data_IF_499087484949
#
_entry.id   IF_499087484949
#
_cell.length_a   1.000
_cell.length_b   1.000
_cell.length_c   1.000
_cell.angle_alpha   90.00
_cell.angle_beta   90.00
_cell.angle_gamma   90.00
#
_symmetry.space_group_name_H-M   'P 1'
#
loop_
_entity.id
_entity.type
_entity.pdbx_description
1 polymer ?
#
# COMPACT_ATOMS: atom_id res chain seq x y z
N UNK A 1 4.69 -22.22 -4.42
CA UNK A 1 4.31 -21.11 -4.92
C UNK A 1 4.78 -20.39 -6.67
N UNK A 2 6.49 -20.57 -6.11
CA UNK A 2 6.92 -20.50 -7.26
C UNK A 2 7.39 -21.10 -8.17
N UNK A 3 6.62 -22.46 -8.37
CA UNK A 3 6.22 -23.34 -9.25
C UNK A 3 5.66 -23.14 -10.37
N UNK A 4 4.83 -22.28 -10.46
CA UNK A 4 3.95 -22.33 -11.27
C UNK A 4 3.14 -20.73 -11.69
N UNK A 5 3.14 -20.58 -12.96
CA UNK A 5 3.84 -18.74 -13.27
C UNK A 5 2.49 -17.98 -13.96
N UNK A 6 1.28 -18.64 -13.76
CA UNK A 6 -0.10 -18.26 -14.75
C UNK A 6 -1.02 -17.97 -13.16
N UNK A 7 -1.10 -18.53 -11.89
CA UNK A 7 -1.50 -17.97 -10.44
C UNK A 7 -1.01 -18.61 -10.13
N UNK A 8 -1.00 -18.13 -8.62
CA UNK A 8 -0.72 -19.00 -7.53
C UNK A 8 -0.99 -19.63 -7.14
N UNK A 9 -0.10 -20.95 -6.60
CA UNK A 9 -0.70 -22.05 -6.49
C UNK A 9 -1.48 -22.10 -5.28
N UNK A 10 -1.42 -21.02 -4.25
CA UNK A 10 -2.48 -21.07 -3.55
C UNK A 10 -3.88 -20.26 -3.56
N UNK A 11 -3.69 -19.72 -5.01
CA UNK A 11 -5.20 -19.16 -5.49
C UNK A 11 -6.26 -20.52 -6.52
N UNK A 12 -5.54 -21.42 -6.82
CA UNK A 12 -5.80 -22.58 -7.74
C UNK A 12 -7.11 -22.76 -6.79
N UNK A 13 -8.60 -23.49 -7.44
CA UNK A 13 -9.50 -24.64 -7.05
C UNK A 13 -9.08 -25.22 -6.26
N UNK A 14 -9.06 -26.05 -5.13
CA UNK A 14 -8.98 -27.26 -4.31
C UNK A 14 -8.66 -28.32 -5.25
N UNK A 15 -9.65 -28.56 -6.07
CA UNK A 15 -9.51 -29.70 -6.96
C UNK A 15 -9.04 -29.76 -8.68
N UNK A 16 -8.29 -28.49 -8.67
CA UNK A 16 -7.21 -27.96 -9.59
C UNK A 16 -6.12 -28.33 -8.63
N UNK A 17 -5.50 -27.71 -7.30
CA UNK A 17 -4.45 -28.24 -6.78
C UNK A 17 -4.37 -29.42 -6.42
N UNK A 18 -5.72 -30.38 -6.43
CA UNK A 18 -5.51 -31.55 -5.41
C UNK A 18 -5.26 -32.59 -6.89
N UNK A 19 -5.71 -32.14 -8.03
CA UNK A 19 -5.64 -32.81 -9.54
C UNK A 19 -3.95 -32.46 -9.92
N UNK A 20 -2.96 -31.06 -9.65
CA UNK A 20 -2.24 -31.05 -9.85
C UNK A 20 -0.94 -31.79 -8.84
N UNK A 21 -1.68 -31.91 -7.58
CA UNK A 21 -0.58 -32.41 -6.49
C UNK A 21 -0.76 -34.07 -7.04
N UNK A 22 -2.21 -34.72 -7.41
CA UNK A 22 -1.73 -35.87 -7.87
C UNK A 22 -1.78 -36.61 -8.71
N UNK A 23 -1.52 -35.58 -10.18
CA UNK A 23 -0.47 -35.29 -11.17
C UNK A 23 1.44 -35.94 -10.59
N UNK A 24 1.09 -34.69 -9.52
CA UNK A 24 3.19 -34.57 -9.11
C UNK A 24 3.33 -35.30 -8.74
N UNK A 25 2.16 -36.23 -7.73
CA UNK A 25 2.47 -37.41 -6.97
C UNK A 25 2.29 -38.75 -7.47
N UNK A 26 0.80 -38.71 -8.98
CA UNK A 26 1.33 -39.97 -9.71
C UNK A 26 2.34 -40.53 -10.77
N UNK A 27 3.92 -39.27 -10.74
CA UNK A 27 4.63 -39.80 -11.30
C UNK A 27 4.49 -39.12 -13.09
N UNK A 28 3.34 -38.93 -13.51
CA UNK A 28 2.99 -38.42 -14.44
C UNK A 28 3.51 -36.84 -15.41
N UNK A 29 3.79 -36.00 -13.97
CA UNK A 29 4.80 -35.22 -14.46
C UNK A 29 6.15 -35.51 -13.77
N UNK A 30 7.44 -36.05 -14.93
CA UNK A 30 8.86 -35.88 -14.19
C UNK A 30 9.30 -35.32 -12.93
N UNK A 31 8.56 -35.54 -11.92
CA UNK A 31 9.16 -34.74 -10.24
C UNK A 31 10.33 -35.53 -10.28
N UNK A 32 11.85 -35.46 -11.44
CA UNK A 32 13.10 -35.36 -10.52
C UNK A 32 12.56 -34.50 -9.59
N UNK A 33 13.51 -34.47 -8.51
CA UNK A 33 14.04 -33.71 -7.50
C UNK A 33 14.54 -32.06 -7.66
N UNK A 34 14.23 -31.95 -8.80
CA UNK A 34 14.81 -30.39 -9.74
C UNK A 34 13.17 -29.36 -9.69
N UNK A 35 14.25 -28.78 -8.47
CA UNK A 35 13.97 -27.43 -8.03
C UNK A 35 13.92 -26.76 -8.84
N UNK A 36 13.01 -25.95 -8.82
CA UNK A 36 12.01 -24.99 -10.22
C UNK A 36 13.48 -24.06 -10.56
N UNK A 37 13.68 -24.12 -11.52
CA UNK A 37 14.76 -22.90 -12.47
C UNK A 37 14.80 -21.69 -11.66
N UNK A 38 13.68 -21.07 -11.25
CA UNK A 38 13.15 -19.90 -10.82
C UNK A 38 13.77 -19.80 -9.36
N UNK A 39 13.46 -20.78 -8.33
CA UNK A 39 14.35 -20.72 -7.14
C UNK A 39 15.53 -20.55 -7.11
N UNK A 40 16.17 -20.66 -8.09
CA UNK A 40 17.33 -21.22 -7.76
C UNK A 40 18.28 -19.86 -8.44
N UNK A 41 17.45 -19.20 -9.30
CA UNK A 41 17.74 -17.47 -9.83
C UNK A 41 17.41 -16.82 -8.68
N UNK A 42 16.20 -17.22 -7.69
CA UNK A 42 16.00 -16.12 -6.65
C UNK A 42 17.20 -16.40 -5.61
N UNK A 43 17.79 -17.18 -5.15
CA UNK A 43 19.02 -17.77 -4.27
C UNK A 43 19.95 -17.39 -4.60
N UNK A 44 20.29 -17.31 -6.26
CA UNK A 44 21.51 -17.21 -6.46
C UNK A 44 21.64 -15.21 -6.53
N UNK A 45 20.71 -14.94 -6.84
CA UNK A 45 20.18 -13.47 -6.35
C UNK A 45 20.46 -12.78 -4.67
N UNK A 46 19.46 -13.45 -3.93
CA UNK A 46 20.19 -13.67 -2.66
C UNK A 46 21.38 -13.64 -1.78
N UNK A 47 21.92 -14.66 -2.22
CA UNK A 47 23.22 -14.70 -2.05
C UNK A 47 24.45 -13.85 -2.51
N UNK A 48 24.40 -13.34 -3.65
CA UNK A 48 24.49 -12.27 -4.17
C UNK A 48 24.16 -10.74 -3.22
N UNK A 49 23.29 -10.61 -2.89
CA UNK A 49 22.80 -9.48 -2.31
C UNK A 49 23.09 -9.77 -0.72
N UNK A 50 23.35 -10.83 0.00
CA UNK A 50 24.03 -11.06 1.02
C UNK A 50 25.40 -10.97 0.76
N UNK A 51 26.27 -11.44 0.30
CA UNK A 51 27.63 -11.27 -0.42
C UNK A 51 27.70 -9.53 -0.06
N UNK A 52 27.02 -8.94 -0.26
CA UNK A 52 27.34 -7.28 -0.27
C UNK A 52 26.79 -6.91 1.14
N UNK A 53 26.23 -6.75 1.76
CA UNK A 53 25.28 -7.12 2.97
C UNK A 53 24.81 -6.01 2.48
N UNK A 54 23.55 -6.10 1.81
CA UNK A 54 22.56 -5.97 1.33
C UNK A 54 21.04 -6.65 2.10
N UNK A 55 20.10 -6.40 2.48
CA UNK A 55 18.97 -7.27 3.03
C UNK A 55 18.01 -6.30 1.76
N UNK A 56 17.38 -7.49 1.03
CA UNK A 56 16.41 -7.46 0.05
C UNK A 56 15.25 -8.04 0.35
N UNK A 57 14.34 -7.21 0.68
CA UNK A 57 12.93 -7.27 1.13
C UNK A 57 12.21 -7.62 0.28
N UNK A 58 11.63 -9.07 0.06
CA UNK A 58 10.43 -9.57 -1.08
C UNK A 58 9.13 -8.59 -1.02
N UNK A 59 8.90 -7.78 -2.00
CA UNK A 59 8.05 -7.14 -1.94
C UNK A 59 6.73 -8.01 -2.96
N UNK A 60 7.09 -9.08 -4.15
CA UNK A 60 5.86 -9.83 -4.90
C UNK A 60 4.62 -10.26 -4.36
N UNK A 61 4.00 -9.10 -4.33
CA UNK A 61 2.78 -9.71 -3.68
C UNK A 61 2.04 -11.20 -3.75
N UNK A 62 2.45 -11.61 -5.06
CA UNK A 62 1.75 -13.21 -4.94
C UNK A 62 2.74 -14.65 -3.89
N UNK A 63 3.68 -14.12 -3.68
CA UNK A 63 4.68 -14.72 -2.80
C UNK A 63 4.36 -14.38 -1.92
N UNK A 64 4.59 -13.19 -1.59
CA UNK A 64 3.93 -12.74 0.32
C UNK A 64 2.48 -13.58 0.63
N UNK A 65 1.26 -13.28 -0.58
CA UNK A 65 0.20 -13.77 -0.37
C UNK A 65 0.40 -15.20 0.57
N UNK A 66 1.07 -16.43 -0.60
CA UNK A 66 1.11 -17.55 -0.75
C UNK A 66 1.79 -17.97 0.80
N UNK A 67 2.72 -17.01 1.71
CA UNK A 67 2.95 -16.96 3.19
C UNK A 67 2.18 -16.97 4.06
N UNK A 68 1.01 -16.39 3.67
CA UNK A 68 -0.03 -15.94 4.67
C UNK A 68 -1.03 -17.38 5.19
N UNK A 69 -1.07 -16.79 7.18
CA UNK A 69 -2.41 -17.99 7.34
C UNK A 69 -3.80 -18.05 6.39
N UNK A 70 -4.23 -19.14 6.94
CA UNK A 70 -5.66 -18.75 6.32
C UNK A 70 -6.28 -18.04 6.39
N UNK A 71 -6.43 -17.55 7.74
CA UNK A 71 -7.40 -16.19 8.75
C UNK A 71 -6.30 -15.26 8.12
N UNK A 72 -5.18 -14.80 7.66
CA UNK A 72 -4.86 -13.69 7.20
C UNK A 72 -5.34 -13.38 5.85
N UNK A 73 -5.64 -14.74 5.26
CA UNK A 73 -6.07 -14.80 3.28
C UNK A 73 -7.67 -14.23 3.26
N UNK A 74 -8.56 -14.80 4.64
CA UNK A 74 -9.74 -14.26 5.14
C UNK A 74 -9.91 -12.78 5.34
N UNK A 75 -8.72 -12.43 6.32
CA UNK A 75 -8.79 -11.04 6.33
C UNK A 75 -8.87 -10.21 5.54
N UNK A 76 -7.90 -10.76 4.75
CA UNK A 76 -7.80 -9.77 2.96
C UNK A 76 -8.73 -9.63 2.18
N UNK A 77 -9.47 -10.74 2.26
CA UNK A 77 -10.58 -10.50 1.35
C UNK A 77 -11.65 -10.27 1.48
N UNK A 78 -11.95 -9.99 2.97
CA UNK A 78 -13.06 -9.58 3.53
C UNK A 78 -12.51 -7.79 3.07
N UNK A 79 -11.64 -7.29 3.69
CA UNK A 79 -11.04 -6.43 3.52
C UNK A 79 -10.95 -5.80 2.33
N UNK A 80 -11.71 -7.00 0.70
CA UNK A 80 -12.10 -5.84 -0.18
C UNK A 80 -10.49 -6.15 -1.46
N UNK A 81 -9.66 -6.57 -0.73
CA UNK A 81 -8.33 -6.75 -1.38
C UNK A 81 -8.40 -7.66 -3.03
N UNK A 82 -7.96 -6.56 -3.70
CA UNK A 82 -8.42 -7.41 -4.96
C UNK A 82 -7.26 -8.16 -5.90
N UNK A 83 -8.34 -9.20 -6.36
CA UNK A 83 -7.23 -10.41 -6.87
C UNK A 83 -6.05 -9.70 -7.83
N UNK A 84 -6.50 -8.73 -8.56
CA UNK A 84 -5.38 -8.19 -9.80
C UNK A 84 -4.45 -7.89 -8.85
N UNK A 85 -3.98 -8.05 -7.94
CA UNK A 85 -2.71 -7.49 -7.65
C UNK A 85 -1.96 -8.92 -6.99
N UNK A 86 -2.77 -9.81 -7.05
CA UNK A 86 -1.68 -11.17 -6.65
C UNK A 86 -1.34 -11.56 -7.83
N UNK A 87 -1.71 -11.10 -9.04
CA UNK A 87 -1.32 -11.79 -10.56
C UNK A 87 0.05 -10.74 -11.03
N UNK A 88 1.54 -11.81 -10.48
CA UNK A 88 2.49 -10.70 -11.12
C UNK A 88 2.92 -11.34 -12.27
N UNK A 89 3.54 -10.86 -13.01
CA UNK A 89 4.65 -11.52 -14.76
C UNK A 89 5.00 -12.77 -13.97
N UNK A 90 4.47 -14.02 -15.06
CA UNK A 90 5.51 -14.79 -14.97
C UNK A 90 6.80 -14.97 -14.77
N UNK A 91 7.66 -15.50 -13.86
CA UNK A 91 9.59 -15.25 -14.08
C UNK A 91 9.65 -14.49 -13.61
N UNK A 92 8.72 -13.38 -12.65
CA UNK A 92 9.59 -12.05 -12.01
C UNK A 92 9.31 -12.35 -10.90
N UNK A 93 9.85 -11.46 -10.08
CA UNK A 93 10.03 -11.27 -8.63
C UNK A 93 10.70 -9.82 -8.10
N UNK A 94 9.74 -8.70 -7.46
CA UNK A 94 10.17 -8.05 -7.23
C UNK A 94 10.72 -7.65 -5.71
N UNK A 95 11.78 -7.13 -5.48
CA UNK A 95 12.37 -6.61 -4.56
C UNK A 95 12.67 -5.11 -3.74
N UNK A 96 12.82 -5.15 -2.51
CA UNK A 96 12.78 -3.69 -2.25
C UNK A 96 14.28 -3.45 -1.66
N UNK A 97 14.72 -2.44 -1.57
CA UNK A 97 16.16 -1.97 -0.74
C UNK A 97 16.14 -0.68 -0.53
N UNK A 98 16.48 -0.32 0.69
CA UNK A 98 17.13 1.39 1.25
C UNK A 98 17.89 2.27 0.14
N UNK A 99 17.61 3.37 0.03
CA UNK A 99 17.81 4.16 -1.14
C UNK A 99 19.87 4.30 -0.80
N UNK A 100 20.02 4.28 0.53
CA UNK A 100 21.35 4.26 1.34
C UNK A 100 21.99 2.73 0.65
N UNK A 101 21.54 1.70 0.62
CA UNK A 101 21.98 0.72 0.03
C UNK A 101 22.11 0.55 -1.77
N UNK A 102 21.66 1.34 -2.01
CA UNK A 102 21.83 1.49 -3.74
C UNK A 102 22.68 1.63 -4.04
N UNK A 103 23.63 2.82 -3.61
CA UNK A 103 24.39 2.36 -4.02
C UNK A 103 25.80 1.43 -4.28
N UNK A 104 25.65 0.41 -3.53
CA UNK A 104 26.42 -0.99 -3.51
C UNK A 104 26.24 -1.77 -5.00
N UNK A 105 25.08 -1.63 -5.45
CA UNK A 105 24.39 -2.22 -6.74
C UNK A 105 25.38 -1.37 -7.69
N UNK A 106 25.47 -0.22 -7.88
CA UNK A 106 26.19 0.95 -8.70
C UNK A 106 27.91 0.54 -8.87
N UNK A 107 28.37 -0.04 -7.70
CA UNK A 107 29.68 -0.51 -7.68
C UNK A 107 30.25 -1.36 -8.62
N UNK A 108 31.52 -1.17 -9.61
CA UNK A 108 32.31 -2.04 -10.50
C UNK A 108 32.25 -3.40 -9.60
N UNK A 109 32.26 -3.38 -8.54
CA UNK A 109 32.50 -4.87 -8.12
C UNK A 109 31.44 -5.67 -8.05
N UNK A 110 30.33 -4.97 -7.70
CA UNK A 110 28.95 -5.36 -7.56
C UNK A 110 28.18 -6.10 -8.89
N UNK A 111 28.57 -4.93 -10.00
CA UNK A 111 28.38 -5.18 -11.56
C UNK A 111 29.34 -6.38 -12.13
N UNK A 112 30.68 -5.99 -12.26
CA UNK A 112 31.43 -7.64 -12.40
C UNK A 112 31.20 -8.93 -11.65
N UNK A 113 30.27 -8.77 -10.09
CA UNK A 113 30.52 -9.89 -9.44
C UNK A 113 28.88 -10.53 -10.34
N UNK A 114 28.08 -9.83 -10.74
CA UNK A 114 26.26 -9.85 -11.28
C UNK A 114 26.95 -10.57 -11.97
N UNK A 115 27.65 -10.25 -13.07
CA UNK A 115 28.06 -10.73 -14.73
C UNK A 115 28.57 -12.01 -14.44
N UNK A 116 29.41 -12.27 -13.38
CA UNK A 116 29.99 -13.76 -12.88
C UNK A 116 28.92 -14.62 -12.61
N UNK A 117 27.96 -14.74 -11.73
CA UNK A 117 27.00 -15.23 -11.91
C UNK A 117 26.25 -15.22 -12.85
N UNK A 118 26.03 -14.80 -14.23
CA UNK A 118 25.32 -14.82 -15.38
C UNK A 118 24.35 -13.66 -15.20
N UNK A 119 24.27 -12.99 -14.34
CA UNK A 119 22.85 -11.98 -14.86
C UNK A 119 23.30 -10.94 -15.43
N UNK A 120 22.25 -10.70 -16.30
CA UNK A 120 22.43 -9.28 -17.07
C UNK A 120 21.92 -8.14 -16.49
N UNK A 121 22.48 -7.58 -15.91
CA UNK A 121 22.04 -5.79 -15.14
C UNK A 121 22.05 -4.80 -15.99
N UNK A 122 21.07 -4.41 -15.32
CA UNK A 122 20.30 -2.71 -15.89
C UNK A 122 20.29 -2.04 -14.69
N UNK A 123 20.05 -0.76 -14.68
CA UNK A 123 19.72 -0.01 -13.82
C UNK A 123 18.22 1.33 -14.55
N UNK A 124 17.68 1.53 -13.47
CA UNK A 124 16.72 2.48 -13.83
C UNK A 124 16.75 3.94 -13.07
N UNK A 125 16.59 5.02 -14.13
CA UNK A 125 17.10 6.47 -13.07
C UNK A 125 15.54 7.09 -13.13
N UNK A 126 15.63 7.86 -12.50
CA UNK A 126 14.09 8.54 -12.48
C UNK A 126 14.41 9.95 -11.52
N UNK A 127 13.71 11.20 -11.58
CA UNK A 127 14.09 12.16 -11.32
C UNK A 127 13.33 12.43 -9.96
N UNK A 128 13.55 12.62 -9.19
CA UNK A 128 13.31 13.48 -7.94
C UNK A 128 12.67 14.60 -8.02
N UNK A 129 10.99 14.89 -7.55
CA UNK A 129 10.61 16.28 -7.90
C UNK A 129 11.37 16.89 -7.09
N UNK A 130 11.47 16.58 -5.99
CA UNK A 130 11.81 17.87 -4.98
C UNK A 130 12.87 18.78 -5.31
N UNK A 131 13.77 17.98 -5.88
CA UNK A 131 15.24 19.31 -6.58
C UNK A 131 15.80 18.55 -8.20
N UNK A 132 14.97 17.76 -8.84
CA UNK A 132 15.51 17.43 -10.01
C UNK A 132 16.47 16.86 -10.19
N UNK A 133 17.13 15.92 -9.47
CA UNK A 133 18.39 15.48 -9.04
C UNK A 133 17.92 13.69 -9.75
N UNK A 134 18.59 13.05 -10.49
CA UNK A 134 18.50 11.78 -11.30
C UNK A 134 18.65 11.14 -9.94
N UNK A 135 18.03 9.82 -9.34
CA UNK A 135 18.61 8.83 -8.87
C UNK A 135 18.01 7.50 -8.94
N UNK A 136 18.64 6.58 -8.71
CA UNK A 136 18.88 5.30 -9.37
C UNK A 136 17.23 5.09 -8.56
N UNK A 137 16.50 4.55 -9.24
CA UNK A 137 15.19 4.23 -8.77
C UNK A 137 14.87 2.76 -8.85
N UNK A 138 15.33 1.83 -9.95
CA UNK A 138 15.67 0.59 -9.69
C UNK A 138 16.89 -0.49 -10.42
N UNK A 139 16.92 -1.39 -10.16
CA UNK A 139 17.44 -2.40 -10.58
C UNK A 139 17.22 -3.94 -11.30
N UNK A 140 17.64 -4.14 -12.48
CA UNK A 140 17.43 -5.10 -12.81
C UNK A 140 18.62 -6.11 -12.87
N UNK A 141 18.20 -7.74 -12.34
CA UNK A 141 18.71 -8.63 -12.54
C UNK A 141 18.17 -9.51 -13.24
N UNK A 142 18.40 -9.89 -14.60
CA UNK A 142 17.94 -10.77 -15.48
C UNK A 142 18.62 -12.01 -16.00
N UNK A 143 18.09 -13.41 -16.28
CA UNK A 143 19.16 -14.55 -16.88
C UNK A 143 18.10 -15.09 -17.49
N UNK A 144 17.94 -15.13 -18.72
CA UNK A 144 17.01 -15.41 -20.10
C UNK A 144 15.93 -14.74 -20.19
N UNK A 145 14.45 -15.60 -19.36
CA UNK A 145 13.58 -15.09 -19.21
C UNK A 145 13.09 -14.72 -18.00
N UNK A 146 13.77 -14.88 -16.86
CA UNK A 146 13.92 -14.89 -15.84
C UNK A 146 14.12 -13.51 -15.23
N UNK A 147 13.92 -12.63 -14.28
CA UNK A 147 13.97 -11.14 -13.86
C UNK A 147 13.50 -11.07 -12.40
N UNK A 148 14.83 -10.55 -11.67
CA UNK A 148 14.44 -9.88 -10.16
C UNK A 148 14.25 -8.56 -10.63
N UNK A 149 13.61 -7.77 -10.21
CA UNK A 149 13.49 -6.01 -10.24
C UNK A 149 13.53 -5.89 -8.45
N UNK A 150 14.40 -4.88 -8.27
CA UNK A 150 14.82 -4.16 -6.74
C UNK A 150 14.38 -2.65 -7.38
N UNK A 151 13.48 -2.38 -6.05
CA UNK A 151 12.99 -0.96 -6.23
C UNK A 151 13.23 -0.58 -5.24
N UNK A 152 14.16 0.85 -5.51
CA UNK A 152 14.68 1.68 -4.25
C UNK A 152 13.66 2.38 -3.31
N UNK A 153 13.80 2.21 -2.42
CA UNK A 153 12.83 2.74 -1.32
C UNK A 153 13.62 4.51 -0.79
N UNK A 154 13.01 5.06 -0.72
CA UNK A 154 13.02 6.80 -0.27
C UNK A 154 12.53 6.89 0.84
N UNK A 155 13.69 7.02 2.18
CA UNK A 155 12.72 7.29 3.39
C UNK A 155 12.01 9.02 3.50
N UNK A 156 10.60 8.97 3.31
CA UNK A 156 10.25 9.93 4.05
C UNK A 156 9.99 10.02 5.47
N UNK A 157 9.24 11.42 6.36
CA UNK A 157 9.02 11.59 7.41
C UNK A 157 8.48 10.14 7.94
N UNK A 158 7.38 9.56 7.65
CA UNK A 158 6.75 8.83 8.49
C UNK A 158 6.74 7.52 7.43
N UNK A 159 7.24 7.50 6.28
CA UNK A 159 6.50 6.48 4.69
C UNK A 159 7.68 6.35 4.19
N UNK A 160 7.84 5.41 3.38
CA UNK A 160 8.79 5.07 2.23
C UNK A 160 7.44 5.08 1.29
N UNK A 161 8.66 6.04 0.23
CA UNK A 161 8.03 6.31 -0.83
C UNK A 161 9.03 6.13 -2.06
N UNK A 162 8.89 5.38 -3.35
CA UNK A 162 9.72 4.99 -4.58
C UNK A 162 9.14 6.02 -5.82
N UNK A 163 10.06 6.91 -6.36
CA UNK A 163 9.51 7.66 -7.66
C UNK A 163 8.69 6.42 -9.00
N UNK A 164 7.66 6.98 -9.59
CA UNK A 164 7.44 6.25 -11.04
C UNK A 164 8.78 6.39 -11.67
N UNK A 165 8.57 5.72 -12.82
CA UNK A 165 9.55 5.49 -13.69
C UNK A 165 9.72 6.55 -14.68
N UNK A 166 10.31 7.26 -15.08
CA UNK A 166 10.58 8.22 -16.72
C UNK A 166 10.14 7.17 -17.62
N UNK A 167 9.47 7.12 -18.45
CA UNK A 167 8.74 6.25 -19.84
C UNK A 167 10.09 7.22 -20.43
N UNK A 168 10.50 6.38 -21.52
CA UNK A 168 10.25 6.03 -23.04
C UNK A 168 11.07 5.15 -23.62
N UNK A 169 11.08 4.26 -23.01
CA UNK A 169 12.03 2.77 -23.48
C UNK A 169 11.03 1.32 -23.00
N UNK A 170 9.63 1.15 -23.94
CA UNK A 170 9.57 -0.30 -23.86
C UNK A 170 9.85 -1.22 -22.90
N UNK A 171 9.60 -1.33 -21.64
CA UNK A 171 10.22 -2.14 -20.49
C UNK A 171 9.30 -2.81 -20.37
N UNK A 172 9.18 -3.99 -21.36
CA UNK A 172 8.11 -5.22 -21.24
C UNK A 172 8.63 -6.17 -19.97
N UNK A 173 9.18 -5.90 -19.13
CA UNK A 173 9.93 -6.76 -17.79
C UNK A 173 9.91 -5.78 -16.03
N UNK A 174 8.79 -4.75 -16.30
CA UNK A 174 8.97 -3.84 -15.10
C UNK A 174 7.23 -4.65 -14.52
N UNK A 175 7.31 -5.12 -13.46
CA UNK A 175 5.38 -5.22 -13.06
C UNK A 175 4.62 -4.09 -13.48
N UNK A 176 3.68 -3.74 -14.06
CA UNK A 176 3.14 -1.99 -14.01
C UNK A 176 2.62 -1.99 -12.56
N UNK A 177 2.66 -3.03 -11.52
CA UNK A 177 2.57 -2.40 -10.32
C UNK A 177 3.47 -1.48 -9.35
N UNK A 178 4.61 -1.70 -9.75
CA UNK A 178 5.42 -1.10 -9.30
C UNK A 178 6.42 0.12 -10.29
N UNK A 179 5.39 0.13 -11.53
CA UNK A 179 6.02 1.73 -12.29
C UNK A 179 5.52 2.49 -12.09
N UNK A 180 4.91 2.70 -11.44
CA UNK A 180 3.96 4.28 -10.84
C UNK A 180 5.08 4.65 -9.86
N UNK A 181 4.95 6.06 -9.59
CA UNK A 181 5.11 6.28 -7.92
C UNK A 181 4.28 5.55 -6.77
N UNK A 182 5.17 5.01 -6.22
CA UNK A 182 4.38 4.56 -5.04
C UNK A 182 4.77 5.24 -3.57
N UNK A 183 3.73 4.73 -2.66
CA UNK A 183 3.98 5.05 -1.19
C UNK A 183 3.58 3.96 -0.31
N UNK A 184 4.57 3.27 0.61
CA UNK A 184 3.90 2.57 1.91
C UNK A 184 4.52 3.51 3.66
N UNK A 185 3.41 3.05 4.25
CA UNK A 185 4.02 2.93 5.76
C UNK A 185 4.71 2.58 6.58
N UNK A 186 5.67 2.96 7.04
CA UNK A 186 7.24 2.21 7.87
C UNK A 186 6.84 1.10 8.05
N UNK A 187 7.75 0.01 7.59
CA UNK A 187 7.64 -0.82 7.97
C UNK A 187 8.84 -1.81 8.07
N UNK A 188 9.20 -2.47 9.26
CA UNK A 188 10.98 -2.80 9.46
C UNK A 188 10.81 -4.28 8.45
N UNK A 189 12.22 -4.48 8.14
CA UNK A 189 12.72 -5.78 6.98
C UNK A 189 13.13 -6.75 7.86
N UNK A 190 12.03 -7.90 8.15
CA UNK A 190 12.25 -8.99 9.09
C UNK A 190 13.29 -10.30 8.53
N UNK A 191 13.73 -11.05 8.63
CA UNK A 191 14.40 -12.09 8.17
C UNK A 191 13.22 -12.97 8.34
N UNK A 192 13.41 -13.19 6.95
CA UNK A 192 12.49 -14.92 6.79
C UNK A 192 13.40 -16.43 7.18
N UNK A 193 12.79 -17.07 8.53
CA UNK A 193 13.68 -17.92 9.05
C UNK A 193 12.72 -19.22 8.42
N UNK A 194 13.41 -20.04 7.80
CA UNK A 194 12.95 -21.40 7.43
C UNK A 194 12.63 -22.30 8.38
N UNK A 195 11.87 -23.63 7.93
CA UNK A 195 11.26 -24.46 9.27
C UNK A 195 12.50 -24.65 10.63
N UNK A 196 12.99 -25.05 9.56
CA UNK A 196 15.01 -25.53 10.10
C UNK A 196 15.61 -24.73 11.29
N UNK A 197 15.17 -23.51 11.14
CA UNK A 197 15.50 -22.15 11.85
C UNK A 197 16.77 -21.56 11.71
N UNK A 198 17.01 -21.94 10.06
CA UNK A 198 18.03 -21.19 9.48
C UNK A 198 17.64 -19.90 8.59
N UNK A 199 18.80 -18.65 8.60
CA UNK A 199 18.20 -17.78 7.68
C UNK A 199 18.17 -18.17 6.36
N UNK A 200 16.93 -17.75 5.77
CA UNK A 200 17.18 -17.70 4.44
C UNK A 200 17.96 -17.04 3.51
N UNK A 201 18.71 -15.36 4.15
CA UNK A 201 18.50 -14.20 3.69
C UNK A 201 17.64 -13.38 2.86
N UNK A 202 16.54 -13.66 2.72
CA UNK A 202 15.11 -13.18 2.53
C UNK A 202 14.62 -12.32 3.71
N UNK A 203 14.00 -11.06 3.75
CA UNK A 203 13.53 -10.41 4.69
C UNK A 203 12.25 -10.51 3.87
N UNK A 204 11.44 -10.68 4.60
CA UNK A 204 9.97 -10.15 4.69
C UNK A 204 9.39 -8.30 5.46
N UNK A 205 8.52 -7.75 4.95
CA UNK A 205 7.90 -6.55 5.64
C UNK A 205 7.61 -6.99 7.15
N UNK A 206 7.38 -6.19 8.15
CA UNK A 206 7.40 -6.84 9.55
C UNK A 206 5.50 -7.44 9.52
N UNK A 207 4.51 -6.57 8.80
CA UNK A 207 3.42 -6.78 8.68
C UNK A 207 3.00 -7.21 7.42
N UNK A 208 3.16 -8.15 6.83
CA UNK A 208 3.02 -8.95 5.58
C UNK A 208 1.71 -8.59 5.06
N UNK A 209 0.33 -9.18 5.88
CA UNK A 209 -0.78 -8.74 5.67
C UNK A 209 -1.40 -7.06 5.26
N UNK A 210 -0.85 -6.08 6.69
CA UNK A 210 -0.80 -4.82 5.85
C UNK A 210 -0.29 -4.47 5.08
N UNK A 211 0.83 -4.70 4.37
CA UNK A 211 2.23 -4.45 3.24
C UNK A 211 0.88 -4.66 1.75
N UNK A 212 0.21 -5.44 1.91
CA UNK A 212 -0.67 -6.34 1.01
C UNK A 212 -1.72 -5.49 0.46
N UNK A 213 -1.93 -4.82 1.94
CA UNK A 213 -3.42 -4.10 1.46
C UNK A 213 -3.03 -3.13 1.01
N UNK A 214 -1.66 -2.11 1.40
CA UNK A 214 -1.19 -1.06 1.06
C UNK A 214 -0.67 -1.00 -0.11
N UNK A 215 -0.62 -1.86 -1.05
CA UNK A 215 -0.03 -2.57 -2.30
C UNK A 215 -1.13 -1.80 -2.93
N UNK A 216 -2.24 -2.06 -2.85
CA UNK A 216 -3.41 -1.70 -3.83
C UNK A 216 -3.61 0.00 -3.63
N UNK A 217 -3.95 0.70 -2.82
CA UNK A 217 -3.46 1.66 -2.75
C UNK A 217 -2.64 2.85 -2.77
N UNK A 218 -1.26 2.40 -3.24
CA UNK A 218 0.07 2.42 -2.57
C UNK A 218 0.00 3.68 -4.18
N UNK A 219 -0.44 3.81 -4.83
CA UNK A 219 -0.21 4.66 -6.20
C UNK A 219 0.00 6.05 -5.66
N UNK A 220 1.05 6.84 -5.23
CA UNK A 220 1.29 8.29 -4.63
C UNK A 220 1.19 9.07 -5.36
N UNK A 221 0.26 10.12 -5.42
CA UNK A 221 -0.14 11.24 -5.76
C UNK A 221 0.71 12.46 -4.90
N UNK A 222 1.58 12.98 -6.03
CA UNK A 222 2.49 14.30 -4.99
C UNK A 222 1.43 15.86 -5.14
N UNK A 223 1.78 16.38 -4.16
CA UNK A 223 0.89 18.12 -3.76
C UNK A 223 1.55 18.95 -4.22
N UNK A 224 1.43 19.96 -5.20
CA UNK A 224 2.32 20.87 -5.65
C UNK A 224 1.32 22.12 -5.60
N UNK A 225 2.23 23.10 -4.21
CA UNK A 225 1.06 24.32 -4.66
C UNK A 225 1.49 24.89 -5.46
N UNK A 226 -0.09 25.55 -5.96
CA UNK A 226 0.40 25.86 -7.20
C UNK A 226 0.59 27.60 -7.01
N UNK A 227 -0.14 28.14 -5.50
CA UNK A 227 0.10 29.16 -4.86
C UNK A 227 0.09 29.00 -3.64
N UNK A 228 0.65 29.90 -2.90
CA UNK A 228 0.25 29.74 -1.35
C UNK A 228 -0.84 30.63 -1.62
N UNK A 229 -2.09 30.42 -1.03
CA UNK A 229 -3.42 31.01 -0.85
C UNK A 229 -3.06 31.51 0.39
N UNK A 230 -3.36 32.99 0.58
CA UNK A 230 -3.59 33.69 2.38
C UNK A 230 -4.74 32.94 3.01
N UNK A 231 -3.86 31.80 3.73
CA UNK A 231 -4.36 31.57 4.98
C UNK A 231 -5.75 32.08 5.07
N UNK A 232 -6.86 31.55 5.72
CA UNK A 232 -8.02 31.59 6.54
C UNK A 232 -7.20 32.46 7.65
N UNK A 233 -7.27 33.69 8.26
CA UNK A 233 -7.44 34.23 9.48
C UNK A 233 -8.34 33.73 10.26
N UNK A 234 -8.31 32.69 11.45
CA UNK A 234 -9.35 32.38 12.38
C UNK A 234 -8.96 32.84 13.36
N UNK A 235 -10.00 33.63 14.11
CA UNK A 235 -9.37 34.41 15.53
C UNK A 235 -9.34 33.82 16.85
N UNK A 236 -9.69 32.16 16.59
CA UNK A 236 -9.49 31.46 18.09
C UNK A 236 -8.10 30.31 18.03
N UNK A 237 -7.84 30.07 16.44
CA UNK A 237 -6.99 28.99 16.33
C UNK A 237 -5.93 29.31 15.48
N UNK A 238 -4.33 29.27 15.95
CA UNK A 238 -3.62 29.43 14.79
C UNK A 238 -3.44 28.73 13.98
N UNK A 239 -3.11 28.36 12.40
CA UNK A 239 -2.81 27.75 11.75
C UNK A 239 -1.64 26.64 12.25
N UNK A 240 -0.88 26.90 12.80
CA UNK A 240 0.08 26.00 13.34
C UNK A 240 -0.81 25.28 14.41
N UNK A 241 -1.25 26.04 15.20
CA UNK A 241 -2.40 25.12 15.91
C UNK A 241 -2.94 23.78 15.17
N UNK A 242 -4.04 24.40 14.49
CA UNK A 242 -4.44 23.57 13.69
C UNK A 242 -3.86 22.51 12.73
N UNK A 243 -2.76 22.70 12.54
CA UNK A 243 -2.13 21.73 11.61
C UNK A 243 -1.26 20.60 12.90
N UNK A 244 -1.15 21.09 14.16
CA UNK A 244 -0.69 20.13 15.27
C UNK A 244 -1.76 19.35 15.54
N UNK A 245 -2.97 19.78 15.10
CA UNK A 245 -4.04 19.33 15.85
C UNK A 245 -4.66 17.99 14.21
N UNK A 246 -4.85 18.41 13.40
CA UNK A 246 -4.78 17.33 12.26
C UNK A 246 -3.82 16.46 12.15
N UNK A 247 -2.44 16.80 12.48
CA UNK A 247 -1.54 15.70 12.42
C UNK A 247 -1.87 14.64 13.50
N UNK A 248 -2.29 15.06 15.09
CA UNK A 248 -2.68 14.44 16.30
C UNK A 248 -3.74 13.32 15.48
N UNK A 249 -4.71 14.12 14.87
CA UNK A 249 -5.74 13.46 14.29
C UNK A 249 -5.54 12.26 13.09
N UNK A 250 -4.40 12.77 12.58
CA UNK A 250 -4.33 11.39 11.11
C UNK A 250 -3.63 10.29 11.75
N UNK A 251 -2.44 10.59 13.20
CA UNK A 251 -1.69 9.64 13.60
C UNK A 251 -2.76 8.68 14.20
N UNK A 252 -3.87 9.04 15.35
CA UNK A 252 -4.49 8.72 16.35
C UNK A 252 -5.65 7.88 15.34
N UNK A 253 -6.03 8.16 14.24
CA UNK A 253 -7.40 7.94 13.11
C UNK A 253 -6.70 6.24 12.74
N UNK A 254 -5.38 6.39 12.05
CA UNK A 254 -4.33 5.63 11.83
C UNK A 254 -4.44 4.41 12.96
N UNK A 255 -4.33 4.98 13.94
CA UNK A 255 -3.67 3.62 15.39
C UNK A 255 -5.12 2.72 15.54
N UNK A 256 -6.52 3.80 15.90
CA UNK A 256 -7.49 3.10 15.77
C UNK A 256 -8.24 2.61 14.77
N UNK A 257 -7.92 3.21 13.73
CA UNK A 257 -8.67 2.13 12.60
C UNK A 257 -7.53 0.62 12.20
N UNK A 258 -6.26 0.97 12.23
CA UNK A 258 -5.54 -0.27 11.92
C UNK A 258 -5.87 -1.35 12.06
N UNK A 259 -6.16 -2.04 13.14
CA UNK A 259 -6.93 -4.05 13.34
C UNK A 259 -8.12 -3.69 12.93
N UNK A 260 -8.78 -2.68 11.84
CA UNK A 260 -10.20 -2.82 10.89
C UNK A 260 -9.30 -3.18 9.43
N UNK A 261 -8.06 -3.12 9.18
CA UNK A 261 -7.46 -2.79 7.81
C UNK A 261 -8.53 -1.86 7.01
N UNK A 262 -8.89 -1.24 6.91
CA UNK A 262 -10.17 -0.47 6.22
C UNK A 262 -8.98 0.95 6.03
N UNK A 263 -8.94 0.94 4.78
CA UNK A 263 -8.77 2.68 4.20
C UNK A 263 -9.74 3.39 5.21
N UNK A 264 -8.95 4.69 5.41
CA UNK A 264 -9.49 6.07 5.84
C UNK A 264 -9.27 6.86 4.35
N UNK A 265 -9.85 8.21 4.09
CA UNK A 265 -9.43 8.99 3.08
C UNK A 265 -9.80 10.71 3.29
N UNK A 266 -9.28 11.57 2.91
CA UNK A 266 -9.66 12.42 3.04
C UNK A 266 -10.36 12.92 2.37
N UNK A 267 -11.78 13.57 2.65
CA UNK A 267 -13.06 13.54 2.29
C UNK A 267 -13.74 15.14 1.86
N UNK A 268 -14.27 15.69 1.40
CA UNK A 268 -15.27 17.09 1.17
C UNK A 268 -13.95 17.86 1.01
N UNK A 269 -14.62 19.30 1.97
CA UNK A 269 -14.07 19.99 2.11
C UNK A 269 -12.46 19.99 2.08
N UNK A 270 -11.91 19.13 2.70
CA UNK A 270 -10.42 19.04 3.90
C UNK A 270 -9.61 18.18 2.59
N UNK A 271 -10.56 17.23 1.67
CA UNK A 271 -10.20 16.74 -0.31
C UNK A 271 -10.01 17.64 -0.98
N UNK A 272 -11.04 19.04 -1.34
CA UNK A 272 -11.21 20.40 -2.29
C UNK A 272 -9.66 20.81 -1.78
N UNK A 273 -9.69 21.29 -0.51
CA UNK A 273 -8.54 22.19 -0.01
C UNK A 273 -7.63 21.43 -0.15
N UNK A 274 -6.72 20.00 -0.18
CA UNK A 274 -6.07 19.88 -0.83
C UNK A 274 -5.72 19.45 -1.76
N UNK A 275 -6.50 19.24 -3.06
CA UNK A 275 -6.13 19.18 -4.44
C UNK A 275 -6.39 20.97 -4.94
N UNK A 276 -6.86 21.91 -4.50
CA UNK A 276 -6.99 23.14 -4.66
C UNK A 276 -5.57 23.80 -4.57
N UNK A 277 -5.26 23.80 -3.51
CA UNK A 277 -3.52 24.27 -3.03
C UNK A 277 -2.51 23.63 -2.03
N UNK A 278 -2.79 22.16 -1.72
CA UNK A 278 -2.13 21.33 -0.57
C UNK A 278 -2.34 21.73 0.38
N UNK A 279 -3.51 22.51 0.90
CA UNK A 279 -3.82 22.80 1.95
C UNK A 279 -5.17 22.40 2.87
N UNK A 280 -4.89 21.77 4.07
CA UNK A 280 -6.49 21.00 4.71
C UNK A 280 -7.58 21.73 4.97
N UNK A 281 -6.92 23.19 5.39
CA UNK A 281 -8.09 23.94 5.83
C UNK A 281 -8.59 25.66 5.07
N UNK A 282 -8.63 25.42 3.74
CA UNK A 282 -8.74 26.41 2.92
C UNK A 282 -10.60 27.34 3.03
N UNK A 283 -11.41 26.06 3.25
CA UNK A 283 -12.65 26.90 3.21
C UNK A 283 -13.92 26.94 5.11
N UNK A 284 -13.03 25.49 5.69
CA UNK A 284 -13.81 25.41 7.04
C UNK A 284 -12.53 25.30 8.21
N UNK A 285 -12.89 25.38 9.20
CA UNK A 285 -12.05 24.97 10.85
C UNK A 285 -11.96 23.13 10.53
N UNK A 286 -13.00 22.31 10.12
CA UNK A 286 -13.67 20.82 10.46
C UNK A 286 -12.45 20.37 9.28
N UNK A 287 -12.33 19.06 9.75
CA UNK A 287 -11.76 18.09 8.98
C UNK A 287 -12.05 16.93 8.96
N UNK A 288 -12.13 16.54 7.73
CA UNK A 288 -13.47 15.75 7.05
C UNK A 288 -12.67 14.48 6.18
N UNK A 289 -13.29 13.74 6.44
CA UNK A 289 -12.55 11.86 6.48
C UNK A 289 -13.58 10.78 5.90
N UNK A 290 -13.39 10.07 5.46
CA UNK A 290 -14.26 9.23 4.78
C UNK A 290 -13.47 8.04 5.33
N UNK A 291 -14.41 6.68 5.82
CA UNK A 291 -13.78 5.61 6.26
C UNK A 291 -14.83 4.39 5.68
N UNK A 292 -14.15 3.26 4.99
CA UNK A 292 -14.42 2.25 4.03
C UNK A 292 -15.04 1.17 5.34
N UNK A 293 -16.15 1.01 5.86
CA UNK A 293 -16.48 -0.67 5.93
C UNK A 293 -17.26 -1.32 5.15
N UNK A 294 -16.87 -2.63 5.37
CA UNK A 294 -16.88 -3.32 4.12
C UNK A 294 -18.36 -4.25 4.44
N UNK A 295 -19.28 -4.44 3.97
CA UNK A 295 -20.67 -4.37 4.28
C UNK A 295 -20.35 -6.41 5.16
N UNK A 296 -19.68 -6.59 4.64
CA UNK A 296 -19.99 -8.06 5.33
C UNK A 296 -18.81 -8.67 5.96
N UNK A 297 -17.97 -7.19 6.75
CA UNK A 297 -18.17 -6.79 8.40
C UNK A 297 -19.47 -7.46 9.14
N UNK A 298 -19.16 -7.91 10.60
CA UNK A 298 -20.16 -8.13 11.31
C UNK A 298 -20.53 -6.52 12.23
N UNK A 299 -21.57 -6.23 11.67
CA UNK A 299 -22.30 -4.89 12.01
C UNK A 299 -22.03 -4.05 13.04
N UNK A 300 -20.93 -4.90 13.81
CA UNK A 300 -21.01 -4.71 15.96
C UNK A 300 -19.89 -4.07 15.31
N UNK A 301 -19.05 -3.47 14.57
CA UNK A 301 -17.90 -2.64 14.98
C UNK A 301 -18.25 -1.07 14.93
N UNK A 302 -19.01 -0.55 16.24
CA UNK A 302 -19.29 0.67 16.36
C UNK A 302 -17.91 1.46 16.54
N UNK A 303 -17.74 2.02 15.49
CA UNK A 303 -16.27 3.33 15.51
C UNK A 303 -16.95 4.21 16.73
N UNK A 304 -17.64 4.54 17.28
CA UNK A 304 -18.05 4.92 18.25
C UNK A 304 -17.46 4.54 19.80
N UNK A 305 -17.67 3.28 19.71
CA UNK A 305 -17.08 2.43 20.71
C UNK A 305 -15.03 2.12 20.87
N UNK A 306 -14.54 2.72 19.38
CA UNK A 306 -13.18 2.55 19.11
C UNK A 306 -12.26 3.80 19.59
N UNK A 307 -13.77 5.15 19.35
CA UNK A 307 -12.89 6.35 19.78
C UNK A 307 -13.00 6.92 21.79
N UNK A 308 -14.28 5.80 22.00
CA UNK A 308 -14.55 6.44 23.36
C UNK A 308 -13.76 6.37 24.61
N UNK A 309 -12.51 5.49 24.23
CA UNK A 309 -11.48 5.67 25.23
C UNK A 309 -9.76 6.31 24.24
N UNK A 310 -10.18 6.69 23.43
CA UNK A 310 -9.17 7.39 22.82
C UNK A 310 -8.84 8.65 23.22
N UNK A 311 -7.36 9.40 23.81
CA UNK A 311 -7.16 10.18 24.88
C UNK A 311 -6.94 11.35 24.37
N UNK A 312 -6.83 11.56 22.71
CA UNK A 312 -6.85 12.81 22.33
C UNK A 312 -8.48 12.98 21.26
N UNK A 313 -8.91 11.85 20.62
CA UNK A 313 -10.00 12.02 19.84
C UNK A 313 -11.50 11.63 20.81
N UNK A 314 -12.49 12.58 20.93
CA UNK A 314 -13.37 12.10 22.04
C UNK A 314 -14.79 12.53 20.69
N UNK A 315 -15.48 11.26 20.69
CA UNK A 315 -16.84 11.59 20.22
C UNK A 315 -17.77 12.76 20.87
N UNK A 316 -18.25 13.29 19.74
CA UNK A 316 -19.21 14.71 20.50
C UNK A 316 -20.38 14.14 19.87
N UNK A 317 -20.59 13.66 18.52
CA UNK A 317 -21.43 13.98 18.08
C UNK A 317 -21.80 12.35 17.16
N UNK A 318 -22.82 11.23 16.95
CA UNK A 318 -23.06 9.87 16.45
C UNK A 318 -24.66 9.86 16.06
N UNK A 319 -24.63 9.91 14.38
CA UNK A 319 -25.71 9.41 14.01
C UNK A 319 -25.85 8.09 13.19
N UNK A 320 -26.98 7.54 13.81
CA UNK A 320 -27.23 5.96 13.41
C UNK A 320 -28.47 6.00 12.67
N UNK A 321 -28.76 5.11 11.95
CA UNK A 321 -30.07 4.76 11.30
C UNK A 321 -30.31 3.29 11.03
N UNK A 322 -30.76 2.49 11.77
CA UNK A 322 -31.38 1.61 12.37
C UNK A 322 -29.64 0.71 12.63
N UNK A 323 -29.44 -0.20 11.94
CA UNK A 323 -27.78 -0.98 12.46
C UNK A 323 -26.68 -0.47 11.40
N UNK A 324 -27.00 0.72 10.93
CA UNK A 324 -26.05 1.63 9.92
C UNK A 324 -25.85 3.16 10.49
N UNK A 325 -24.08 3.09 10.85
CA UNK A 325 -23.39 3.80 11.36
C UNK A 325 -23.57 5.17 10.18
N UNK A 326 -24.54 6.15 9.52
CA UNK A 326 -23.79 7.57 9.19
C UNK A 326 -22.64 8.75 9.02
N UNK A 327 -22.58 9.15 10.65
CA UNK A 327 -21.70 9.99 10.78
C UNK A 327 -20.94 9.93 12.43
N UNK A 328 -19.52 10.36 12.59
CA UNK A 328 -19.34 10.19 13.51
C UNK A 328 -18.23 11.72 13.01
N UNK A 329 -18.92 12.52 14.60
CA UNK A 329 -17.89 13.61 15.02
C UNK A 329 -17.10 13.39 15.41
N UNK A 330 -16.15 13.92 15.90
CA UNK A 330 -14.58 13.59 17.13
C UNK A 330 -14.14 15.34 16.96
N UNK A 331 -13.82 15.52 18.50
CA UNK A 331 -13.36 16.53 18.72
C UNK A 331 -11.80 16.08 19.23
N UNK A 332 -10.76 17.38 18.43
CA UNK A 332 -9.45 17.05 18.70
C UNK A 332 -8.95 18.58 19.01
N UNK A 333 -9.57 18.80 20.74
CA UNK A 333 -8.99 20.06 21.61
C UNK A 333 -9.39 21.35 21.03
N UNK A 334 -10.60 21.21 20.32
CA UNK A 334 -11.32 22.21 19.24
C UNK A 334 -11.28 22.65 17.59
N UNK A 335 -10.79 21.34 17.73
CA UNK A 335 -10.47 20.73 15.98
C UNK A 335 -11.59 19.75 15.72
N UNK A 336 -12.79 20.05 14.58
CA UNK A 336 -13.82 18.78 14.81
C UNK A 336 -13.24 18.38 13.38
N UNK A 337 -13.75 17.14 13.64
CA UNK A 337 -13.29 15.92 12.68
C UNK A 337 -14.81 15.25 12.10
N UNK A 338 -15.38 15.60 11.07
CA UNK A 338 -16.44 14.88 10.76
C UNK A 338 -15.90 13.21 10.18
N UNK A 339 -16.64 12.33 10.29
CA UNK A 339 -16.22 10.86 9.85
C UNK A 339 -17.75 10.80 9.20
N UNK A 340 -17.15 10.48 7.86
CA UNK A 340 -18.58 9.74 6.92
C UNK A 340 -18.20 8.60 6.73
N UNK A 341 -18.86 7.90 7.09
CA UNK A 341 -19.41 6.05 7.17
C UNK A 341 -19.50 5.57 5.22
N UNK A 342 -18.33 5.14 4.94
CA UNK A 342 -19.21 4.29 3.46
C UNK A 342 -19.04 3.11 3.73
N UNK A 343 -20.23 2.78 3.31
CA UNK A 343 -20.09 0.84 3.25
C UNK A 343 -19.88 0.45 1.79
N UNK A 344 -19.17 -0.52 1.69
CA UNK A 344 -18.17 -1.12 0.50
C UNK A 344 -18.50 -2.31 0.28
N UNK A 345 -18.68 -2.88 -0.73
CA UNK A 345 -18.64 -4.34 -1.72
C UNK A 345 -18.04 -4.35 -2.99
N UNK A 346 -17.62 -5.53 -3.56
CA UNK A 346 -17.20 -5.75 -4.52
C UNK A 346 -17.45 -4.89 -5.62
N UNK A 347 -18.61 -4.15 -6.02
CA UNK A 347 -18.91 -3.99 -7.11
C UNK A 347 -19.15 -2.05 -7.01
N UNK A 348 -19.97 -1.80 -5.71
CA UNK A 348 -20.43 -0.39 -5.46
C UNK A 348 -19.85 -0.30 -3.81
N UNK A 349 -20.32 1.46 -3.37
CA UNK A 349 -20.01 1.87 -2.58
C UNK A 349 -21.36 2.84 -2.47
N UNK A 350 -21.84 2.98 -0.96
CA UNK A 350 -22.72 3.39 -0.40
C UNK A 350 -22.56 4.24 0.41
N UNK A 351 -23.31 5.60 1.31
CA UNK A 351 -23.15 6.31 2.43
C UNK A 351 -25.14 6.99 2.23
N UNK A 352 -25.80 6.80 3.89
CA UNK A 352 -26.57 7.49 3.53
C UNK A 352 -25.93 9.49 4.27
N UNK A 353 -26.61 9.97 3.58
CA UNK A 353 -27.13 11.60 4.31
C UNK A 353 -28.22 11.93 4.52
N UNK A 354 -28.50 12.92 5.41
CA UNK A 354 -29.50 13.39 5.51
C UNK A 354 -29.43 14.60 5.20
N UNK A 355 -30.80 15.24 3.91
CA UNK A 355 -31.03 16.33 3.05
C UNK A 355 -31.26 17.46 4.07
N UNK A 356 -31.66 18.79 3.89
CA UNK A 356 -31.58 19.81 4.04
C UNK A 356 -32.98 19.69 4.98
N UNK A 357 -34.27 18.61 4.43
CA UNK A 357 -35.46 18.65 5.32
C UNK A 357 -35.42 17.13 6.10
N UNK A 358 -34.37 17.00 6.23
CA UNK A 358 -34.07 15.98 7.42
C UNK A 358 -33.77 14.27 6.79
N UNK A 359 -34.85 14.16 5.91
CA UNK A 359 -35.09 12.74 5.03
C UNK A 359 -33.62 12.26 4.90
N UNK A 360 -33.53 10.87 4.54
CA UNK A 360 -32.32 10.19 4.76
C UNK A 360 -32.58 9.57 3.10
N UNK A 361 -30.94 9.98 2.46
CA UNK A 361 -30.77 9.55 0.84
C UNK A 361 -29.71 8.46 0.82
N UNK A 362 -30.05 7.57 0.16
CA UNK A 362 -28.56 7.13 -0.20
C UNK A 362 -28.03 6.97 -1.22
N UNK A 363 -26.55 7.52 -0.93
CA UNK A 363 -25.93 7.89 -2.14
C UNK A 363 -25.22 6.98 -2.65
N UNK A 364 -24.99 6.48 -4.09
CA UNK A 364 -24.67 5.33 -4.08
C UNK A 364 -23.54 5.58 -5.17
N UNK A 365 -21.82 5.09 -5.46
CA UNK A 365 -20.65 5.48 -5.57
C UNK A 365 -20.24 4.31 -6.63
N UNK A 366 -19.68 4.05 -7.81
CA UNK A 366 -18.78 3.26 -8.27
C UNK A 366 -17.57 3.15 -7.04
N UNK A 367 -17.23 1.85 -6.84
CA UNK A 367 -15.74 1.57 -6.46
C UNK A 367 -14.73 2.43 -6.49
N UNK A 368 -14.43 3.32 -5.34
CA UNK A 368 -13.15 4.20 -5.75
C UNK A 368 -12.05 3.28 -5.53
N UNK A 369 -10.84 4.21 -6.42
CA UNK A 369 -8.95 4.15 -6.64
C UNK A 369 -8.47 4.97 -5.46
N UNK A 370 -8.62 4.66 -4.40
CA UNK A 370 -7.40 5.42 -3.51
C UNK A 370 -6.19 5.60 -4.08
N UNK A 371 -5.52 6.78 -4.04
CA UNK A 371 -4.03 6.36 -3.90
C UNK A 371 -3.72 7.61 -2.29
N UNK A 372 -2.08 7.10 -2.77
CA UNK A 372 -1.94 7.60 -1.33
C UNK A 372 -0.88 8.79 -1.60
N UNK A 373 -1.16 9.61 -0.59
CA UNK A 373 -0.68 11.18 -0.20
C UNK A 373 -0.22 11.69 0.67
N UNK A 374 0.44 12.56 0.81
CA UNK A 374 1.30 13.20 2.11
C UNK A 374 0.37 14.39 2.07
N UNK A 375 0.17 14.58 3.90
CA UNK A 375 -0.51 15.56 4.60
C UNK A 375 0.42 16.02 5.36
N UNK A 376 1.14 17.01 6.12
CA UNK A 376 1.92 17.02 7.05
C UNK A 376 2.77 16.18 7.00
N UNK A 377 3.19 15.71 6.49
CA UNK A 377 4.25 14.66 6.56
C UNK A 377 3.93 13.22 6.76
N UNK A 378 2.76 13.16 6.99
CA UNK A 378 1.74 11.95 6.97
C UNK A 378 1.21 11.00 5.91
N UNK A 379 1.27 9.86 5.48
CA UNK A 379 0.88 9.25 4.77
C UNK A 379 -0.68 8.95 4.78
N UNK A 380 -1.28 9.56 3.80
CA UNK A 380 -2.77 9.36 3.56
C UNK A 380 -3.24 9.24 2.77
N UNK A 381 -4.71 8.68 2.43
CA UNK A 381 -5.17 8.19 0.75
C UNK A 381 -6.66 9.27 0.64
N UNK A 382 -6.43 9.65 -0.62
CA UNK A 382 -7.37 10.37 -1.45
C UNK A 382 -7.59 9.27 -2.36
N UNK A 383 -9.22 9.99 -2.90
CA UNK A 383 -9.76 9.38 -4.37
C UNK A 383 -8.45 9.66 -5.48
N UNK A 384 -8.01 8.72 -6.35
CA UNK A 384 -7.17 8.79 -7.44
C UNK A 384 -7.79 10.27 -8.38
N UNK A 385 -6.66 11.33 -9.19
CA UNK A 385 -7.16 11.81 -9.93
C UNK A 385 -7.68 11.60 -11.10
N UNK A 386 -7.20 10.60 -11.57
CA UNK A 386 -7.60 9.89 -12.61
C UNK A 386 -9.43 10.07 -12.84
N UNK A 387 -9.92 9.50 -10.93
CA UNK A 387 -11.29 9.12 -11.30
C UNK A 387 -11.95 10.62 -11.27
N UNK A 388 -13.05 10.07 -12.34
CA UNK A 388 -14.08 11.52 -11.98
C UNK A 388 -14.55 11.87 -10.67
N UNK A 389 -14.44 12.96 -10.32
CA UNK A 389 -14.71 13.68 -9.29
C UNK A 389 -15.89 13.55 -8.67
N UNK A 390 -16.10 13.16 -7.31
CA UNK A 390 -17.27 12.88 -6.66
C UNK A 390 -18.30 13.63 -6.47
#
# INVERSE_FOLDING_TARGET
>A
CLTHPRKPFCLMPAKKREKLLKSISSGEVRESGVVHPFYWFIKDFVDLAKYFKVAPILLEPSILFCMLSTLQKYLLFTNNLQTKILHGPPHHVTFGILERESRIFTQETSVNRSATLGFEFSRSRGQLYQNGEFVDTSFSFSRRNLTVTVIVFFERETFYWHPGLLENKSSAFLPLQFARSQAYENFTAVPFILEDGRQSGLHLPSEVTHFLLQVQNSEFEECWPLSVSEGLSHPTLSREQLFKRALITIQEMKSVLRPLLGAFWLWNDTLSGWNDNCDIFQKTLDFHIAVALPVSADWKMDLNSMFMNNEYLRPVEYDKWDDFQLHLTLDCYGLRIHITVIYADHETMWNYERDRTGNLIKNNYPNLQLCSTSVLGQLVHKPCSNQAAL
#
